data_IF_630809293145
#
_entry.id   IF_630809293145
#
_cell.length_a   1.000
_cell.length_b   1.000
_cell.length_c   1.000
_cell.angle_alpha   90.00
_cell.angle_beta   90.00
_cell.angle_gamma   90.00
#
_symmetry.space_group_name_H-M   'P 1'
#
loop_
_entity.id
_entity.type
_entity.pdbx_description
1 polymer ?
#
# COMPACT_ATOMS: atom_id res chain seq x y z
N UNK A 1 11.95 -10.76 6.56
CA UNK A 1 12.36 -10.71 8.22
C UNK A 1 12.79 -9.07 7.73
N UNK A 2 12.46 -8.07 8.84
CA UNK A 2 13.12 -6.53 9.38
C UNK A 2 14.43 -7.21 10.18
N UNK A 3 15.42 -6.51 9.61
CA UNK A 3 16.49 -6.36 9.88
C UNK A 3 17.06 -5.02 10.09
N UNK A 4 16.52 -3.87 10.87
CA UNK A 4 16.78 -4.19 12.20
C UNK A 4 15.52 -3.34 12.82
N UNK A 5 15.05 -3.58 13.71
CA UNK A 5 13.95 -3.19 14.42
C UNK A 5 14.48 -0.87 15.16
N UNK A 6 15.28 -1.70 15.39
CA UNK A 6 15.87 0.19 16.21
C UNK A 6 17.59 -0.04 16.14
N UNK A 7 17.69 1.62 15.90
CA UNK A 7 19.12 1.79 16.16
C UNK A 7 19.52 1.42 17.50
N UNK A 8 20.97 0.59 17.78
CA UNK A 8 22.13 0.98 19.28
C UNK A 8 22.05 1.71 19.16
N UNK A 9 22.79 3.03 18.77
CA UNK A 9 23.13 4.39 18.95
C UNK A 9 22.90 5.26 17.46
N UNK A 10 23.29 6.85 17.45
CA UNK A 10 23.18 7.93 16.67
C UNK A 10 23.46 6.92 15.39
N UNK A 11 23.01 6.61 14.37
CA UNK A 11 23.54 6.05 13.39
C UNK A 11 22.25 6.27 12.18
N UNK A 12 23.12 6.45 10.69
CA UNK A 12 22.25 6.24 9.32
C UNK A 12 22.51 4.76 9.63
N UNK A 13 21.15 4.27 9.52
CA UNK A 13 21.09 2.57 9.11
C UNK A 13 19.62 2.37 8.11
N UNK A 14 19.41 0.79 8.13
CA UNK A 14 18.30 0.40 8.02
C UNK A 14 17.12 0.16 8.51
N UNK A 15 17.52 0.58 9.99
CA UNK A 15 16.37 0.38 11.56
C UNK A 15 15.34 1.15 10.84
N UNK A 16 14.13 0.74 11.29
CA UNK A 16 12.94 1.65 11.35
C UNK A 16 12.63 2.67 12.22
N UNK A 17 13.38 1.91 13.27
CA UNK A 17 13.17 3.46 14.40
C UNK A 17 14.71 3.52 14.80
N UNK A 18 14.90 4.99 15.24
CA UNK A 18 15.96 5.72 15.65
C UNK A 18 16.38 5.26 17.03
N UNK A 19 17.51 5.27 17.30
CA UNK A 19 17.91 4.91 18.56
C UNK A 19 17.49 5.63 19.81
N UNK A 20 16.53 6.97 19.41
CA UNK A 20 15.99 7.44 20.92
C UNK A 20 14.48 6.53 20.48
N UNK A 21 14.32 5.83 19.66
CA UNK A 21 12.61 4.86 19.78
C UNK A 21 11.79 6.10 18.94
N UNK A 22 11.98 7.42 17.54
CA UNK A 22 11.41 7.68 17.07
C UNK A 22 11.18 6.81 15.70
N UNK A 23 9.63 6.79 15.01
CA UNK A 23 9.61 6.15 14.39
C UNK A 23 9.98 6.60 12.97
N UNK A 24 10.97 6.38 11.77
CA UNK A 24 11.07 6.69 11.00
C UNK A 24 9.75 6.38 9.84
N UNK A 25 9.91 7.32 8.69
CA UNK A 25 8.79 6.83 7.49
C UNK A 25 8.65 5.90 7.84
N UNK A 26 10.37 4.45 7.40
CA UNK A 26 9.34 3.04 6.76
C UNK A 26 9.35 2.34 7.67
N UNK A 27 9.03 3.02 8.83
CA UNK A 27 8.20 2.19 10.15
C UNK A 27 6.64 1.66 9.63
N UNK A 28 6.03 3.27 8.85
CA UNK A 28 4.80 3.07 8.74
C UNK A 28 4.05 2.06 7.08
N UNK A 29 5.72 2.55 6.45
CA UNK A 29 5.29 1.90 4.66
C UNK A 29 5.69 0.06 5.28
N UNK A 30 6.43 -0.06 6.31
CA UNK A 30 6.40 -1.64 7.09
C UNK A 30 5.27 -1.85 7.58
N UNK A 31 4.69 -0.63 8.15
CA UNK A 31 3.55 -1.28 9.02
C UNK A 31 2.39 -1.71 7.97
N UNK A 32 2.07 -0.56 7.22
CA UNK A 32 1.49 -0.98 6.18
C UNK A 32 1.51 -2.33 5.52
N UNK A 33 2.26 -2.79 4.72
CA UNK A 33 2.71 -3.86 4.39
C UNK A 33 2.64 -5.29 4.97
N UNK A 34 2.40 -5.31 6.33
CA UNK A 34 2.37 -6.35 7.10
C UNK A 34 0.53 -6.28 7.42
N UNK A 35 -0.04 -6.12 7.02
CA UNK A 35 -1.38 -5.97 6.98
C UNK A 35 -1.67 -7.41 6.41
N UNK A 36 -2.98 -8.24 7.42
CA UNK A 36 -3.13 -9.56 7.07
C UNK A 36 -4.13 -9.63 5.73
N UNK A 37 -4.98 -8.78 5.85
CA UNK A 37 -5.23 -8.28 3.91
C UNK A 37 -4.99 -7.12 3.47
N UNK A 38 -4.16 -7.16 2.14
CA UNK A 38 -3.37 -6.38 1.68
C UNK A 38 -3.80 -6.26 0.64
N UNK A 39 -4.65 -4.91 -0.79
CA UNK A 39 -4.37 -5.21 -2.08
C UNK A 39 -2.83 -4.77 -2.57
N UNK A 40 -2.50 -5.31 -3.57
CA UNK A 40 -1.20 -5.51 -4.38
C UNK A 40 -1.99 -5.25 -5.57
N UNK A 41 -0.81 -4.26 -6.43
CA UNK A 41 -0.87 -3.94 -8.16
C UNK A 41 0.36 -5.15 -8.50
N UNK A 42 0.20 -5.95 -9.10
CA UNK A 42 1.49 -6.93 -9.73
C UNK A 42 1.43 -6.02 -10.88
N UNK A 43 2.65 -6.92 -11.27
CA UNK A 43 3.65 -6.55 -12.53
C UNK A 43 2.66 -6.51 -13.90
N UNK A 44 1.77 -7.70 -14.16
CA UNK A 44 1.13 -7.51 -15.19
C UNK A 44 -0.16 -6.67 -14.94
N UNK A 45 -0.41 -5.77 -14.16
CA UNK A 45 -0.84 -5.10 -14.07
C UNK A 45 -2.79 -4.98 -13.48
N UNK A 46 -2.30 -6.07 -12.51
CA UNK A 46 -3.58 -6.41 -11.92
C UNK A 46 -3.92 -5.93 -10.58
N UNK A 47 -4.74 -5.73 -10.36
CA UNK A 47 -5.17 -5.58 -8.52
C UNK A 47 -5.52 -6.51 -8.08
N UNK A 48 -5.09 -6.94 -6.61
CA UNK A 48 -4.77 -8.39 -6.41
C UNK A 48 -5.29 -8.07 -4.53
N UNK A 49 -6.00 -8.89 -3.87
CA UNK A 49 -6.25 -9.18 -2.90
C UNK A 49 -5.56 -9.94 -2.07
N UNK A 50 -4.27 -9.72 -1.29
CA UNK A 50 -3.84 -11.00 -0.75
C UNK A 50 -4.06 -10.79 0.30
N UNK A 51 -4.66 -12.52 1.31
CA UNK A 51 -5.23 -12.43 2.95
C UNK A 51 -4.85 -13.48 3.11
N UNK A 52 -3.90 -13.26 4.26
CA UNK A 52 -3.38 -14.08 5.02
C UNK A 52 -4.23 -14.94 6.24
N UNK A 53 -5.31 -14.31 6.49
CA UNK A 53 -6.38 -14.63 7.58
C UNK A 53 -6.75 -16.39 7.54
N UNK A 54 -6.74 -17.14 8.12
CA UNK A 54 -7.41 -18.39 7.96
C UNK A 54 -9.13 -18.40 7.21
N UNK A 55 -9.73 -17.10 7.70
CA UNK A 55 -10.68 -17.07 6.74
C UNK A 55 -11.14 -16.10 5.74
N UNK A 56 -11.87 -16.48 5.12
CA UNK A 56 -12.75 -15.61 3.86
C UNK A 56 -12.82 -14.20 4.69
N UNK A 57 -12.68 -13.06 3.60
CA UNK A 57 -13.15 -11.75 4.20
C UNK A 57 -13.99 -10.91 2.92
N UNK A 58 -14.60 -10.18 2.88
CA UNK A 58 -15.25 -9.12 2.37
C UNK A 58 -15.26 -7.54 2.31
N UNK A 59 -15.22 -6.92 1.38
CA UNK A 59 -15.15 -5.36 1.57
C UNK A 59 -15.39 -5.06 0.73
N UNK A 60 -15.60 -3.70 0.33
CA UNK A 60 -15.20 -2.69 -0.76
C UNK A 60 -13.93 -2.12 -0.92
N UNK A 61 -13.37 -1.84 -2.23
CA UNK A 61 -12.20 -1.42 -3.02
C UNK A 61 -12.48 0.02 -3.39
N UNK A 62 -11.72 0.99 -3.67
CA UNK A 62 -11.74 1.89 -4.25
C UNK A 62 -9.96 3.01 -4.82
N UNK A 63 -10.02 2.36 -5.98
CA UNK A 63 -8.89 2.96 -6.42
C UNK A 63 -8.89 4.46 -6.87
N UNK A 64 -8.39 5.21 -6.64
CA UNK A 64 -8.12 6.86 -6.98
C UNK A 64 -6.79 7.18 -7.59
N UNK A 65 -6.68 7.86 -8.76
CA UNK A 65 -5.13 8.79 -9.69
C UNK A 65 -4.54 9.79 -8.19
N UNK A 66 -4.10 9.87 -7.81
CA UNK A 66 -3.57 10.74 -6.91
C UNK A 66 -3.45 12.11 -7.38
N UNK A 67 -2.86 11.98 -8.61
CA UNK A 67 -2.62 13.79 -9.44
C UNK A 67 -3.71 14.01 -9.96
N UNK A 68 -5.33 12.94 -10.20
CA UNK A 68 -6.22 13.98 -11.11
C UNK A 68 -7.42 13.67 -9.68
N UNK A 69 -7.63 12.63 -8.99
CA UNK A 69 -8.68 12.58 -8.66
C UNK A 69 -9.68 11.61 -8.75
N UNK A 70 -9.26 10.96 -10.27
CA UNK A 70 -10.00 10.20 -10.85
C UNK A 70 -10.36 9.04 -9.97
N UNK A 71 -11.00 8.65 -10.30
CA UNK A 71 -11.48 6.99 -9.42
C UNK A 71 -11.75 6.18 -10.99
N UNK A 72 -10.20 4.79 -10.81
CA UNK A 72 -10.07 4.00 -11.82
C UNK A 72 -11.00 2.81 -11.62
N UNK A 73 -11.19 2.39 -10.48
CA UNK A 73 -11.99 1.00 -9.89
C UNK A 73 -12.56 1.26 -8.38
N UNK A 74 -13.71 1.19 -8.60
CA UNK A 74 -14.02 1.23 -7.16
C UNK A 74 -15.33 0.21 -7.26
N UNK A 75 -15.60 -1.21 -6.51
CA UNK A 75 -16.17 -2.40 -6.57
C UNK A 75 -16.04 -2.75 -5.07
N UNK A 76 -17.15 -4.05 -4.81
CA UNK A 76 -16.81 -4.54 -3.57
C UNK A 76 -16.12 -5.84 -4.30
N UNK A 77 -15.47 -6.73 -2.79
CA UNK A 77 -14.66 -7.97 -2.86
C UNK A 77 -14.72 -9.07 -2.11
N UNK A 78 -14.70 -10.06 -1.99
CA UNK A 78 -14.95 -11.34 -1.52
C UNK A 78 -13.54 -12.09 -1.80
N UNK A 79 -12.38 -12.17 -0.69
CA UNK A 79 -10.92 -13.03 -0.65
C UNK A 79 -10.91 -13.86 -0.10
N UNK A 80 -10.78 -15.34 -0.63
CA UNK A 80 -10.81 -16.52 -0.21
C UNK A 80 -9.98 -16.41 1.56
N UNK A 81 -9.93 -17.56 2.39
CA UNK A 81 -9.01 -17.73 3.36
C UNK A 81 -7.31 -18.11 2.75
N UNK A 82 -6.53 -17.62 3.22
CA UNK A 82 -5.21 -17.65 2.96
C UNK A 82 -5.00 -17.71 1.52
N UNK A 83 -4.89 -16.99 0.24
CA UNK A 83 -5.15 -16.70 -0.48
C UNK A 83 -5.08 -15.85 -1.54
N UNK A 84 -4.69 -15.72 -2.67
CA UNK A 84 -4.57 -14.32 -3.57
C UNK A 84 -5.89 -14.53 -4.28
N UNK A 85 -6.38 -13.27 -4.29
CA UNK A 85 -7.81 -13.05 -5.45
C UNK A 85 -7.45 -12.00 -6.24
N UNK A 86 -7.87 -12.30 -7.42
CA UNK A 86 -7.53 -11.70 -8.57
C UNK A 86 -8.60 -10.80 -8.76
N UNK A 87 -8.96 -9.23 -8.89
CA UNK A 87 -9.81 -8.48 -8.67
C UNK A 87 -10.40 -8.26 -9.96
N UNK A 88 -9.55 -7.37 -10.93
CA UNK A 88 -9.38 -6.76 -12.18
C UNK A 88 -8.07 -6.16 -12.81
N UNK A 89 -8.02 -5.87 -13.93
CA UNK A 89 -7.07 -5.10 -14.34
C UNK A 89 -6.62 -3.69 -13.94
N UNK A 90 -5.69 -3.06 -13.56
CA UNK A 90 -5.66 -1.92 -13.74
C UNK A 90 -4.80 -1.18 -14.71
N UNK A 91 -5.34 0.38 -15.33
CA UNK A 91 -4.04 0.65 -16.32
C UNK A 91 -3.71 2.36 -15.98
N UNK A 92 -2.48 2.38 -16.57
CA UNK A 92 -2.38 3.83 -16.04
C UNK A 92 -1.24 3.97 -17.66
N UNK A 93 -0.98 5.33 -17.82
CA UNK A 93 0.08 5.74 -18.63
C UNK A 93 0.84 7.22 -17.93
N UNK A 94 2.05 6.69 -18.31
CA UNK A 94 3.09 7.36 -17.00
C UNK A 94 3.53 7.30 -16.05
N UNK A 95 3.80 8.52 -15.02
CA UNK A 95 4.61 7.80 -13.89
C UNK A 95 2.83 9.01 -12.64
N UNK A 96 2.49 8.32 -11.86
CA UNK A 96 1.82 8.20 -10.98
C UNK A 96 1.28 7.57 -9.48
N UNK A 97 0.27 7.41 -8.65
CA UNK A 97 0.20 7.21 -8.20
C UNK A 97 -1.08 6.71 -7.19
N UNK A 98 -1.25 5.24 -7.57
CA UNK A 98 -3.13 4.96 -7.01
C UNK A 98 -2.75 4.87 -5.39
N UNK A 99 -4.37 5.75 -4.88
CA UNK A 99 -4.19 5.55 -3.34
C UNK A 99 -5.24 4.45 -3.64
N UNK A 100 -5.34 3.72 -2.80
CA UNK A 100 -6.14 2.53 -2.51
C UNK A 100 -7.10 2.49 -1.05
N UNK A 101 -8.19 2.98 -0.99
CA UNK A 101 -9.05 2.64 -0.12
C UNK A 101 -9.18 1.54 -0.36
N UNK A 102 -9.96 0.37 0.98
CA UNK A 102 -10.47 -0.54 1.13
C UNK A 102 -10.77 -0.68 2.86
N UNK A 103 -11.79 -1.72 2.82
CA UNK A 103 -12.16 -1.91 3.80
C UNK A 103 -12.30 -3.69 4.20
N UNK A 104 -12.22 -4.34 5.42
CA UNK A 104 -12.23 -5.63 5.70
C UNK A 104 -12.75 -5.66 6.51
N UNK A 105 -14.00 -6.20 6.22
CA UNK A 105 -15.06 -6.70 7.39
C UNK A 105 -15.21 -5.52 8.18
N UNK A 106 -16.25 -3.95 7.12
CA UNK A 106 -15.96 -2.65 7.56
C UNK A 106 -15.55 -2.09 8.23
N UNK A 107 -14.18 -2.37 8.88
CA UNK A 107 -12.74 -2.11 8.98
C UNK A 107 -12.14 -1.58 7.89
N UNK A 108 -11.99 0.32 8.06
CA UNK A 108 -11.10 0.75 6.45
C UNK A 108 -10.23 1.11 6.61
N UNK A 109 -9.52 0.82 5.81
CA UNK A 109 -7.70 1.23 5.48
C UNK A 109 -7.32 1.94 4.00
N UNK A 110 -6.19 2.52 4.34
CA UNK A 110 -5.16 2.94 2.70
C UNK A 110 -3.89 2.26 2.94
N UNK A 111 -3.89 2.22 1.42
CA UNK A 111 -2.53 2.56 1.08
C UNK A 111 -2.42 2.70 -0.27
N UNK A 112 -0.85 3.00 -0.90
CA UNK A 112 -0.79 3.38 -2.35
C UNK A 112 0.15 2.60 -2.81
N UNK A 113 0.20 2.86 -4.50
CA UNK A 113 0.97 2.01 -5.17
C UNK A 113 1.63 3.02 -5.94
N UNK A 114 2.95 3.33 -6.23
CA UNK A 114 3.60 4.21 -7.37
C UNK A 114 3.58 3.70 -8.34
N UNK A 115 3.11 3.81 -9.45
CA UNK A 115 2.88 3.57 -11.09
C UNK A 115 3.93 4.36 -12.00
N UNK A 116 3.95 3.48 -13.07
CA UNK A 116 5.37 4.13 -14.21
C UNK A 116 6.58 3.89 -13.75
N UNK A 117 7.69 4.17 -14.39
CA UNK A 117 9.27 3.81 -14.48
C UNK A 117 9.56 4.68 -14.28
N UNK A 118 10.54 4.31 -12.93
CA UNK A 118 11.52 5.66 -12.13
C UNK A 118 12.64 5.87 -12.95
N UNK A 119 13.41 6.82 -12.80
CA UNK A 119 12.95 8.04 -11.37
C UNK A 119 11.78 8.65 -11.22
N UNK A 120 11.12 9.15 -9.81
CA UNK A 120 10.32 9.42 -9.76
C UNK A 120 10.49 10.99 -9.54
N UNK A 121 9.64 12.00 -9.80
CA UNK A 121 10.45 13.29 -9.10
C UNK A 121 10.16 13.42 -7.34
N UNK A 122 10.56 13.86 -6.79
CA UNK A 122 10.13 13.83 -5.29
C UNK A 122 8.95 14.78 -5.11
N UNK A 123 9.25 16.04 -5.19
CA UNK A 123 7.88 17.09 -5.28
C UNK A 123 6.98 16.08 -6.01
N UNK A 124 6.40 15.52 -6.75
CA UNK A 124 5.31 15.04 -7.66
C UNK A 124 4.61 13.24 -6.24
N UNK A 125 6.14 12.83 -6.04
CA UNK A 125 5.76 11.97 -5.15
C UNK A 125 5.01 12.78 -3.48
N UNK A 126 5.89 13.75 -2.58
CA UNK A 126 5.46 14.18 -1.64
C UNK A 126 4.07 15.07 -1.87
N UNK A 127 3.44 15.52 -2.98
CA UNK A 127 2.25 15.92 -2.70
C UNK A 127 1.31 14.60 -3.52
N UNK A 128 1.55 13.76 -3.60
CA UNK A 128 0.68 12.58 -3.85
C UNK A 128 0.48 11.68 -2.86
N UNK A 129 1.69 11.64 -1.81
CA UNK A 129 1.54 11.13 -0.24
C UNK A 129 1.23 11.49 0.84
N UNK A 130 0.87 12.65 0.56
CA UNK A 130 0.60 13.76 1.50
C UNK A 130 -0.99 13.20 2.57
N UNK A 131 -1.81 12.51 2.04
CA UNK A 131 -3.54 12.28 2.38
C UNK A 131 -3.24 10.56 2.53
N UNK A 132 -1.57 9.90 2.43
CA UNK A 132 -1.82 8.63 2.27
C UNK A 132 -1.07 7.85 3.64
N UNK A 133 -0.71 8.66 4.47
CA UNK A 133 0.50 8.02 5.45
C UNK A 133 -0.53 8.17 6.53
#
# INVERSE_FOLDING_TARGET
>A
MVWNLRDGWRTISDAVCDSFGTKKKSYFALKAAYRDVLPIVTEDRRLVVVNDLLAPVKGRMKVTEAATGQVVLERDYEAAANAVTDLAPVGWNGQGMFIIDYTVDGKAFRTHYLHGEPPFRWADYTKWIKDSL
#
